data_IF_901476190199
#
_entry.id   IF_901476190199
#
_cell.length_a   1.000
_cell.length_b   1.000
_cell.length_c   1.000
_cell.angle_alpha   90.00
_cell.angle_beta   90.00
_cell.angle_gamma   90.00
#
_symmetry.space_group_name_H-M   'P 1'
#
loop_
_entity.id
_entity.type
_entity.pdbx_description
1 polymer ?
#
# COMPACT_ATOMS: atom_id res chain seq x y z
N UNK A 1 13.80 -8.36 29.95
CA UNK A 1 12.54 -7.76 30.84
C UNK A 1 10.85 -8.52 30.37
N UNK A 2 10.05 -8.79 31.10
CA UNK A 2 9.06 -9.37 31.07
C UNK A 2 7.78 -8.14 30.94
N UNK A 3 6.79 -8.33 29.90
CA UNK A 3 5.35 -7.74 30.26
C UNK A 3 4.75 -8.16 30.73
N UNK A 4 4.05 -7.46 31.83
CA UNK A 4 2.36 -7.89 32.05
C UNK A 4 1.63 -8.94 31.11
N UNK A 5 0.84 -10.01 31.56
CA UNK A 5 0.51 -10.95 30.13
C UNK A 5 -1.37 -10.10 29.60
N UNK A 6 -1.82 -9.05 30.99
CA UNK A 6 -2.68 -8.16 30.85
C UNK A 6 -2.80 -7.27 29.89
N UNK A 7 -1.28 -6.62 29.82
CA UNK A 7 -0.95 -5.00 28.53
C UNK A 7 -0.87 -5.99 27.58
N UNK A 8 -0.70 -7.20 27.36
CA UNK A 8 0.01 -7.69 25.59
C UNK A 8 -0.99 -7.65 24.77
N UNK A 9 -0.90 -7.01 23.65
CA UNK A 9 -2.20 -7.39 22.32
C UNK A 9 -2.48 -8.96 22.16
N UNK A 10 -3.69 -9.05 21.66
CA UNK A 10 -3.82 -10.13 21.27
C UNK A 10 -2.92 -10.96 20.17
N UNK A 11 -2.55 -9.95 19.22
CA UNK A 11 -2.08 -10.05 18.27
C UNK A 11 -0.50 -8.94 18.35
N UNK A 12 0.94 -9.56 18.69
CA UNK A 12 1.64 -8.67 18.39
C UNK A 12 2.31 -8.14 17.25
N UNK A 13 1.85 -8.54 16.19
CA UNK A 13 2.44 -8.10 14.53
C UNK A 13 1.95 -7.00 14.02
N UNK A 14 3.03 -6.16 13.92
CA UNK A 14 2.59 -4.24 13.85
C UNK A 14 3.38 -4.05 12.54
N UNK A 15 3.47 -4.91 11.60
CA UNK A 15 4.61 -4.87 10.71
C UNK A 15 4.11 -4.00 9.55
N UNK A 16 4.82 -2.88 8.80
CA UNK A 16 4.15 -2.12 7.95
C UNK A 16 4.14 -2.38 6.67
N UNK A 17 4.65 -3.77 6.26
CA UNK A 17 4.87 -4.40 5.22
C UNK A 17 5.86 -5.52 5.13
N UNK A 18 5.55 -6.90 5.08
CA UNK A 18 4.37 -7.14 5.05
C UNK A 18 3.78 -7.11 6.53
N UNK A 19 1.99 -6.69 5.78
CA UNK A 19 0.85 -6.74 6.98
C UNK A 19 0.61 -8.20 8.07
N UNK A 20 0.14 -7.91 9.10
CA UNK A 20 -0.62 -9.23 9.75
C UNK A 20 -1.93 -9.75 8.66
N UNK A 21 -1.66 -10.93 8.43
CA UNK A 21 -2.67 -11.83 7.75
C UNK A 21 -3.35 -12.23 8.91
N UNK A 22 -4.80 -11.97 8.97
CA UNK A 22 -5.89 -12.76 9.49
C UNK A 22 -6.14 -13.77 9.71
N UNK A 23 -6.16 -14.39 11.23
CA UNK A 23 -5.99 -15.88 11.63
C UNK A 23 -7.59 -16.82 10.54
N UNK A 24 -8.50 -15.95 10.13
CA UNK A 24 -9.68 -16.44 9.91
C UNK A 24 -9.63 -16.84 8.45
N UNK A 25 -8.45 -16.29 7.59
CA UNK A 25 -8.22 -16.43 6.17
C UNK A 25 -7.00 -17.34 6.25
N UNK A 26 -5.96 -17.45 7.24
CA UNK A 26 -5.03 -18.74 6.97
C UNK A 26 -5.81 -20.08 7.22
N UNK A 27 -7.08 -19.99 8.17
CA UNK A 27 -7.74 -21.09 8.19
C UNK A 27 -8.32 -21.28 7.13
N UNK A 28 -9.08 -20.10 6.40
CA UNK A 28 -10.16 -20.75 5.19
C UNK A 28 -8.92 -21.17 3.49
N UNK A 29 -7.89 -20.67 4.39
CA UNK A 29 -7.13 -21.12 2.83
C UNK A 29 -6.32 -22.48 3.04
N UNK A 30 -6.10 -23.03 4.68
CA UNK A 30 -5.62 -24.42 4.89
C UNK A 30 -7.11 -24.89 4.65
N UNK A 31 -8.62 -24.92 4.82
CA UNK A 31 -9.33 -25.77 4.47
C UNK A 31 -9.70 -25.74 2.76
N UNK A 32 -9.25 -25.22 2.42
CA UNK A 32 -9.61 -25.12 0.35
C UNK A 32 -7.98 -25.53 0.04
N UNK A 33 -7.21 -25.87 0.70
CA UNK A 33 -5.92 -25.66 -0.07
C UNK A 33 -5.73 -27.09 -0.97
N UNK A 34 -6.39 -28.22 -1.07
CA UNK A 34 -6.68 -29.65 -1.60
C UNK A 34 -7.31 -29.16 -3.22
N UNK A 35 -8.04 -28.36 -3.28
CA UNK A 35 -9.34 -28.38 -4.17
C UNK A 35 -8.31 -26.82 -4.91
N UNK A 36 -7.51 -25.88 -4.55
CA UNK A 36 -6.94 -24.43 -4.71
C UNK A 36 -5.45 -24.56 -4.88
N UNK A 37 -4.90 -25.12 -4.03
CA UNK A 37 -3.54 -24.98 -4.25
C UNK A 37 -2.81 -25.83 -5.00
N UNK A 38 -2.12 -25.51 -5.78
CA UNK A 38 -0.72 -26.01 -6.68
C UNK A 38 -1.87 -26.59 -7.97
N UNK A 39 -3.01 -25.93 -8.45
CA UNK A 39 -3.68 -26.28 -9.58
C UNK A 39 -3.34 -25.08 -10.16
N UNK A 40 -4.04 -24.86 -11.81
CA UNK A 40 -3.74 -24.78 -12.84
C UNK A 40 -4.64 -23.16 -12.53
N UNK A 41 -3.93 -22.19 -12.76
CA UNK A 41 -4.72 -21.01 -12.67
C UNK A 41 -5.47 -20.70 -14.37
N UNK A 42 -5.74 -21.54 -14.60
CA UNK A 42 -6.70 -21.63 -15.64
C UNK A 42 -7.74 -22.34 -15.87
N UNK A 43 -8.11 -23.26 -14.60
CA UNK A 43 -8.85 -23.95 -14.14
C UNK A 43 -10.25 -23.04 -13.78
N UNK A 44 -11.32 -22.69 -13.48
CA UNK A 44 -12.15 -22.34 -13.47
C UNK A 44 -12.42 -21.82 -11.41
N UNK A 45 -12.25 -22.85 -10.83
CA UNK A 45 -11.83 -23.09 -9.69
C UNK A 45 -11.08 -21.72 -9.27
N UNK A 46 -9.79 -21.70 -9.74
CA UNK A 46 -8.78 -20.37 -9.61
C UNK A 46 -9.54 -19.17 -10.19
N UNK A 47 -10.16 -19.35 -11.57
CA UNK A 47 -10.29 -17.69 -11.85
C UNK A 47 -11.86 -17.64 -11.29
N UNK A 48 -12.34 -17.89 -10.98
CA UNK A 48 -13.67 -17.72 -9.63
C UNK A 48 -12.64 -16.87 -9.11
N UNK A 49 -11.67 -17.04 -7.81
CA UNK A 49 -11.05 -16.70 -6.74
C UNK A 49 -10.43 -15.14 -7.23
N UNK A 50 -9.79 -15.26 -8.73
CA UNK A 50 -9.89 -14.03 -9.32
C UNK A 50 -10.61 -13.31 -9.73
N UNK A 51 -11.41 -13.85 -9.94
CA UNK A 51 -12.85 -12.95 -10.71
C UNK A 51 -13.20 -12.18 -8.73
N UNK A 52 -13.53 -13.01 -8.18
CA UNK A 52 -14.34 -12.28 -6.86
C UNK A 52 -13.16 -11.21 -6.67
N UNK A 53 -11.79 -11.34 -6.51
CA UNK A 53 -11.00 -10.66 -5.78
C UNK A 53 -11.47 -9.03 -7.01
N UNK A 54 -11.15 -9.10 -8.17
CA UNK A 54 -11.53 -7.96 -9.01
C UNK A 54 -13.07 -7.51 -8.61
N UNK A 55 -13.58 -8.06 -8.35
CA UNK A 55 -14.87 -7.40 -8.81
C UNK A 55 -15.27 -7.27 -7.04
N UNK A 56 -14.66 -7.89 -5.77
CA UNK A 56 -14.42 -7.36 -4.52
C UNK A 56 -14.01 -5.82 -4.23
N UNK A 57 -12.50 -5.89 -5.07
CA UNK A 57 -12.03 -4.56 -5.51
C UNK A 57 -12.68 -3.24 -6.55
N UNK A 58 -13.38 -3.45 -7.06
CA UNK A 58 -14.26 -2.80 -7.84
C UNK A 58 -15.22 -2.13 -6.60
N UNK A 59 -15.43 -3.31 -6.07
CA UNK A 59 -16.96 -2.69 -5.61
C UNK A 59 -16.33 -2.07 -4.32
N UNK A 60 -14.60 -2.29 -3.19
CA UNK A 60 -14.36 -1.59 -2.19
C UNK A 60 -14.02 -0.14 -2.41
N UNK A 61 -13.95 0.12 -3.49
CA UNK A 61 -13.30 1.46 -4.45
C UNK A 61 -14.66 2.25 -4.66
N UNK A 62 -15.32 1.83 -4.91
CA UNK A 62 -16.47 2.49 -5.35
C UNK A 62 -16.08 2.55 -7.31
N UNK A 63 -15.64 2.18 -7.90
CA UNK A 63 -14.81 2.29 -9.18
C UNK A 63 -16.14 2.74 -10.18
N UNK A 64 -15.85 3.99 -10.86
CA UNK A 64 -16.71 4.54 -12.17
C UNK A 64 -17.00 3.14 -13.25
N UNK A 65 -18.02 3.62 -13.45
CA UNK A 65 -18.05 2.59 -14.70
C UNK A 65 -17.39 2.72 -16.37
N UNK A 66 -16.54 1.55 -16.50
CA UNK A 66 -15.30 1.53 -17.39
C UNK A 66 -13.90 1.39 -16.48
N UNK A 67 -14.09 1.87 -15.48
CA UNK A 67 -12.70 1.60 -14.83
C UNK A 67 -12.52 -0.41 -15.22
N UNK A 68 -11.30 -0.54 -15.42
CA UNK A 68 -10.95 -2.17 -15.01
C UNK A 68 -9.84 -2.56 -13.96
N UNK A 69 -9.99 -3.32 -13.14
CA UNK A 69 -9.03 -3.96 -12.28
C UNK A 69 -8.08 -5.26 -12.51
N UNK A 70 -6.87 -4.79 -13.21
CA UNK A 70 -5.45 -5.64 -13.64
C UNK A 70 -5.05 -6.31 -12.63
N UNK A 71 -4.50 -7.84 -13.12
CA UNK A 71 -3.67 -8.10 -12.34
C UNK A 71 -1.99 -8.36 -12.72
N UNK A 72 -1.25 -8.25 -11.87
CA UNK A 72 0.10 -8.94 -12.09
C UNK A 72 0.76 -9.50 -11.25
N UNK A 73 2.02 -10.30 -11.61
CA UNK A 73 2.71 -10.70 -10.47
C UNK A 73 4.32 -9.84 -10.59
N UNK A 74 4.75 -10.12 -9.22
CA UNK A 74 5.74 -9.29 -8.41
C UNK A 74 5.93 -7.85 -7.65
N UNK A 75 4.64 -7.41 -6.99
CA UNK A 75 4.18 -6.24 -6.44
C UNK A 75 4.65 -5.73 -7.41
N UNK A 76 4.31 -3.96 -6.25
CA UNK A 76 4.64 -2.81 -6.50
C UNK A 76 5.47 -2.13 -7.32
N UNK A 77 7.20 -2.82 -7.00
CA UNK A 77 8.16 -2.55 -7.23
C UNK A 77 7.80 -2.92 -8.85
N UNK A 78 7.88 -4.14 -9.67
CA UNK A 78 7.67 -4.71 -10.59
C UNK A 78 6.29 -3.82 -11.12
N UNK A 79 5.17 -3.02 -10.72
CA UNK A 79 4.30 -2.83 -11.38
C UNK A 79 5.15 -1.01 -11.88
N UNK A 80 5.88 -0.66 -11.21
CA UNK A 80 6.92 0.62 -11.45
C UNK A 80 7.36 0.43 -12.95
N UNK A 81 7.99 -0.51 -13.06
CA UNK A 81 8.74 -1.01 -14.29
C UNK A 81 7.59 -1.16 -15.44
N UNK A 82 6.30 -1.62 -14.80
CA UNK A 82 5.72 -1.47 -16.07
C UNK A 82 5.10 -0.21 -16.56
N UNK A 83 4.69 0.32 -15.49
CA UNK A 83 4.21 1.46 -15.71
C UNK A 83 4.97 2.62 -16.73
N UNK A 84 6.56 2.40 -16.20
CA UNK A 84 7.42 2.87 -16.95
C UNK A 84 7.28 3.00 -19.16
N UNK A 85 6.78 1.58 -18.96
CA UNK A 85 6.89 1.22 -20.26
C UNK A 85 5.80 1.43 -21.02
N UNK A 86 4.34 1.53 -20.24
CA UNK A 86 2.94 0.97 -21.05
C UNK A 86 2.24 2.25 -20.26
N UNK A 87 2.63 3.60 -19.24
CA UNK A 87 1.31 4.33 -18.78
C UNK A 87 2.45 5.65 -19.21
N UNK A 88 3.62 6.07 -19.09
CA UNK A 88 4.54 7.20 -19.71
C UNK A 88 4.80 7.18 -21.16
N UNK A 89 4.22 8.33 -21.75
CA UNK A 89 4.76 8.34 -23.70
C UNK A 89 5.88 8.83 -24.01
N UNK A 90 6.51 10.31 -22.94
CA UNK A 90 7.45 11.18 -22.94
C UNK A 90 7.57 11.53 -22.00
N UNK A 91 6.76 12.35 -21.29
CA UNK A 91 7.68 12.50 -20.14
C UNK A 91 6.79 13.15 -18.47
N UNK A 92 7.10 12.18 -17.33
CA UNK A 92 6.49 11.99 -16.29
C UNK A 92 6.73 13.41 -15.17
N UNK A 93 5.67 13.54 -14.29
CA UNK A 93 6.00 14.34 -12.96
C UNK A 93 5.99 13.39 -12.25
N UNK A 94 6.95 13.47 -10.89
CA UNK A 94 6.71 13.04 -10.22
C UNK A 94 7.03 13.79 -8.38
N UNK A 95 6.19 13.64 -7.35
CA UNK A 95 6.03 13.82 -6.60
C UNK A 95 7.31 12.97 -5.61
N UNK A 96 8.42 13.27 -4.67
CA UNK A 96 9.21 12.66 -4.03
C UNK A 96 9.49 13.43 -3.02
N UNK A 97 9.14 12.66 -1.57
CA UNK A 97 8.76 12.81 -0.39
C UNK A 97 9.53 11.72 0.37
N UNK A 98 9.73 10.83 0.01
CA UNK A 98 10.30 9.60 0.97
C UNK A 98 10.98 8.54 -0.55
N UNK A 99 10.96 7.83 0.64
CA UNK A 99 11.90 6.11 -0.23
C UNK A 99 10.91 5.65 -1.12
N UNK A 100 10.10 5.78 -1.33
CA UNK A 100 9.06 4.86 -2.25
C UNK A 100 8.86 5.36 -3.38
N UNK A 101 8.42 6.95 -3.36
CA UNK A 101 8.42 7.78 -3.94
C UNK A 101 9.61 8.63 -5.37
N UNK A 102 10.54 8.58 -3.99
CA UNK A 102 11.89 8.54 -4.93
C UNK A 102 12.62 7.62 -6.01
N UNK A 103 12.10 6.44 -5.53
CA UNK A 103 12.58 5.12 -6.47
C UNK A 103 11.86 5.28 -7.33
N UNK A 104 10.85 5.41 -7.31
CA UNK A 104 9.88 5.49 -9.03
C UNK A 104 10.28 6.37 -10.00
N UNK A 105 10.29 7.70 -9.12
CA UNK A 105 10.97 8.32 -9.78
C UNK A 105 12.36 8.53 -10.58
N UNK A 106 13.43 7.80 -10.03
CA UNK A 106 14.19 7.42 -10.21
C UNK A 106 14.74 6.53 -11.32
N UNK A 107 13.87 5.53 -11.26
CA UNK A 107 13.17 4.06 -12.32
C UNK A 107 13.02 5.23 -13.90
N UNK A 108 11.98 5.79 -13.63
CA UNK A 108 12.05 6.65 -15.01
C UNK A 108 13.12 7.01 -15.74
N UNK A 109 13.64 8.08 -15.04
CA UNK A 109 15.34 9.27 -15.37
C UNK A 109 16.38 8.11 -15.70
N UNK A 110 16.00 6.66 -15.21
CA UNK A 110 17.03 5.77 -15.77
C UNK A 110 16.03 5.23 -17.41
N UNK A 111 15.42 5.54 -18.08
CA UNK A 111 14.29 4.85 -19.09
C UNK A 111 14.66 5.24 -20.31
N UNK A 112 15.39 4.86 -21.45
CA UNK A 112 16.31 5.18 -22.30
C UNK A 112 15.42 5.22 -23.36
N UNK A 113 13.97 5.54 -23.15
CA UNK A 113 12.75 5.67 -24.19
C UNK A 113 12.33 7.45 -23.46
N UNK A 114 12.13 7.49 -22.41
CA UNK A 114 11.65 8.38 -21.65
C UNK A 114 12.14 9.80 -21.62
N UNK A 115 11.54 11.04 -21.88
CA UNK A 115 12.16 12.40 -21.32
C UNK A 115 12.17 12.05 -20.31
N UNK A 116 13.89 13.25 -19.11
CA UNK A 116 13.99 13.65 -18.08
C UNK A 116 12.56 13.74 -17.32
N UNK A 117 12.32 12.90 -16.15
CA UNK A 117 10.55 13.48 -15.70
C UNK A 117 11.49 14.59 -14.82
N UNK A 118 10.27 15.44 -14.94
CA UNK A 118 10.20 16.67 -13.41
C UNK A 118 10.08 16.11 -12.34
N UNK A 119 11.12 16.23 -11.56
CA UNK A 119 11.31 15.74 -9.70
C UNK A 119 10.73 17.01 -9.10
N UNK A 120 9.64 16.74 -8.19
CA UNK A 120 9.45 18.02 -7.20
C UNK A 120 9.30 17.21 -5.84
N UNK A 121 10.34 17.91 -5.05
CA UNK A 121 10.89 17.45 -3.74
C UNK A 121 10.40 18.42 -2.22
N UNK A 122 9.82 17.66 -1.67
CA UNK A 122 10.04 17.64 0.20
C UNK A 122 10.91 17.86 0.91
N UNK A 123 11.11 18.29 1.92
CA UNK A 123 11.52 17.62 3.23
C UNK A 123 10.80 16.45 3.61
N UNK A 124 11.72 15.91 4.43
CA UNK A 124 10.97 14.10 4.92
C UNK A 124 9.68 14.83 6.03
N UNK A 125 8.88 14.24 6.01
CA UNK A 125 7.58 14.30 6.88
C UNK A 125 6.56 15.43 6.22
N UNK A 126 6.95 16.07 5.15
CA UNK A 126 5.83 16.81 4.44
C UNK A 126 5.77 16.45 2.96
N UNK A 127 4.81 16.70 2.08
CA UNK A 127 4.86 16.45 0.82
C UNK A 127 4.45 17.16 0.33
N UNK A 128 4.71 17.14 -1.16
CA UNK A 128 5.06 18.73 -2.49
C UNK A 128 3.36 18.53 -3.11
N UNK A 129 3.48 19.60 -3.59
CA UNK A 129 2.16 19.72 -4.72
C UNK A 129 2.48 19.54 -5.47
N UNK A 130 1.50 18.49 -6.68
CA UNK A 130 1.73 18.46 -8.01
C UNK A 130 1.12 19.68 -9.07
N UNK A 131 2.17 20.01 -10.13
CA UNK A 131 2.00 21.49 -10.58
C UNK A 131 1.82 20.88 -12.05
N UNK A 132 0.07 21.68 -12.52
CA UNK A 132 -0.01 21.09 -13.96
C UNK A 132 1.39 21.41 -14.96
N UNK A 133 1.46 20.92 -16.11
CA UNK A 133 2.16 21.21 -17.14
C UNK A 133 2.29 20.74 -18.31
N UNK A 134 2.14 21.56 -19.55
CA UNK A 134 1.68 20.80 -20.71
C UNK A 134 2.96 19.89 -21.70
N UNK A 135 3.81 19.80 -20.83
CA UNK A 135 5.33 19.07 -21.53
C UNK A 135 4.94 17.67 -20.26
N UNK A 136 3.92 17.62 -19.88
CA UNK A 136 3.83 16.32 -19.03
C UNK A 136 2.78 15.49 -19.41
N UNK A 137 2.70 14.04 -19.71
CA UNK A 137 1.62 13.03 -20.22
C UNK A 137 1.83 12.30 -18.83
N UNK A 138 2.11 12.34 -17.72
CA UNK A 138 1.39 11.35 -16.83
C UNK A 138 2.72 12.12 -15.37
N UNK A 139 1.27 12.10 -14.16
CA UNK A 139 1.69 12.38 -13.00
C UNK A 139 1.74 11.33 -12.06
N UNK A 140 3.17 11.40 -11.19
CA UNK A 140 2.89 10.28 -10.57
C UNK A 140 2.79 10.61 -9.31
N UNK A 141 1.85 10.41 -8.30
CA UNK A 141 1.57 10.73 -6.58
C UNK A 141 1.82 9.61 -5.73
N UNK A 142 2.24 9.74 -4.86
CA UNK A 142 2.04 8.88 -3.87
C UNK A 142 1.02 8.83 -2.39
N UNK A 143 0.08 7.64 -2.45
CA UNK A 143 -1.60 7.85 -1.86
C UNK A 143 -0.36 8.00 0.29
N UNK A 144 -0.08 7.51 0.74
CA UNK A 144 0.77 6.88 1.59
C UNK A 144 2.35 6.60 1.04
N UNK A 145 3.15 7.67 1.80
CA UNK A 145 4.73 7.33 1.94
C UNK A 145 5.34 6.56 3.18
N UNK A 146 5.06 4.86 2.93
CA UNK A 146 5.20 4.44 4.01
C UNK A 146 6.64 4.38 4.61
N UNK A 147 7.56 5.30 4.21
CA UNK A 147 8.83 4.98 4.96
C UNK A 147 8.80 6.61 5.85
N UNK A 148 8.49 7.41 5.80
CA UNK A 148 7.93 8.90 6.68
C UNK A 148 6.31 8.89 7.32
N UNK A 149 5.69 8.04 7.07
CA UNK A 149 4.47 8.22 7.45
C UNK A 149 3.06 9.28 7.45
N UNK A 150 3.79 9.92 5.95
CA UNK A 150 2.95 11.02 5.57
C UNK A 150 1.84 10.67 4.38
N UNK A 151 0.67 10.63 4.64
CA UNK A 151 -0.39 10.88 3.76
C UNK A 151 -0.74 12.20 2.76
N UNK A 152 -1.02 12.02 1.72
CA UNK A 152 -1.72 12.76 0.97
C UNK A 152 -3.22 12.84 0.14
N UNK A 153 -3.90 13.81 0.74
CA UNK A 153 -4.93 13.95 -0.40
C UNK A 153 -4.80 14.31 -1.97
N UNK A 154 -5.87 13.13 -2.71
CA UNK A 154 -5.30 12.71 -3.96
C UNK A 154 -6.23 13.85 -4.84
N UNK A 155 -5.76 14.89 -5.65
CA UNK A 155 -6.49 15.40 -6.87
C UNK A 155 -5.53 15.51 -7.94
N UNK A 156 -6.32 15.95 -9.34
CA UNK A 156 -5.72 15.93 -10.29
C UNK A 156 -5.01 17.06 -10.68
N UNK A 157 -3.93 17.23 -11.02
CA UNK A 157 -3.17 18.12 -11.26
C UNK A 157 -3.63 18.92 -12.50
N UNK A 158 -4.29 18.30 -13.58
CA UNK A 158 -4.93 18.83 -14.67
C UNK A 158 -5.13 18.01 -15.59
N UNK A 159 -6.44 18.51 -16.26
CA UNK A 159 -7.30 18.13 -16.68
C UNK A 159 -6.84 16.79 -18.12
N UNK A 160 -5.41 17.07 -18.89
CA UNK A 160 -4.58 16.46 -19.32
C UNK A 160 -3.34 15.76 -18.69
N UNK A 161 -3.14 14.33 -19.35
CA UNK A 161 -2.47 13.55 -18.32
C UNK A 161 -3.06 12.77 -17.71
N UNK A 162 -2.07 11.80 -17.28
CA UNK A 162 -2.70 10.75 -16.56
C UNK A 162 -2.11 10.39 -14.84
N UNK A 163 -3.01 10.57 -14.07
CA UNK A 163 -2.78 10.41 -12.59
C UNK A 163 -1.95 9.23 -12.34
N UNK A 164 -1.55 8.69 -12.22
CA UNK A 164 -0.43 7.52 -11.22
C UNK A 164 -0.29 7.40 -9.90
N UNK A 165 -1.23 6.51 -9.63
CA UNK A 165 -1.25 6.66 -7.69
C UNK A 165 -0.61 5.92 -7.23
N UNK A 166 0.42 5.49 -6.32
CA UNK A 166 0.76 4.69 -5.48
C UNK A 166 0.31 4.69 -4.26
N UNK A 167 -0.32 3.52 -4.17
CA UNK A 167 -1.09 3.29 -3.39
C UNK A 167 -1.07 2.18 -2.06
N UNK A 168 0.21 1.17 -2.05
CA UNK A 168 0.73 0.31 -1.88
C UNK A 168 0.31 0.37 -0.16
N UNK A 169 0.60 1.54 0.24
CA UNK A 169 0.31 1.19 1.60
C UNK A 169 -1.31 1.91 2.72
N UNK A 170 -1.41 2.79 1.31
CA UNK A 170 -3.27 3.31 1.45
C UNK A 170 -4.07 2.86 1.16
N UNK A 171 -4.44 1.71 -0.02
CA UNK A 171 -5.40 1.14 -0.52
C UNK A 171 -6.41 0.11 0.47
N UNK A 172 -7.20 0.41 0.82
CA UNK A 172 -8.14 -0.42 1.86
C UNK A 172 -8.01 -0.13 2.93
N UNK A 173 -7.27 1.21 3.77
CA UNK A 173 -7.06 1.89 4.36
C UNK A 173 -7.62 3.49 4.40
N UNK A 174 -6.74 4.01 3.27
CA UNK A 174 -7.18 5.27 3.25
C UNK A 174 -8.30 5.71 1.75
N UNK A 175 -9.27 6.96 2.39
CA UNK A 175 -9.94 7.27 1.69
C UNK A 175 -9.79 8.07 0.33
N UNK A 176 -9.82 8.44 -0.93
CA UNK A 176 -10.39 8.81 -1.83
C UNK A 176 -11.12 9.02 -2.72
N UNK A 177 -11.24 9.56 -3.68
CA UNK A 177 -12.02 9.57 -5.38
C UNK A 177 -11.39 8.94 -6.23
N UNK A 178 -11.69 7.85 -6.79
CA UNK A 178 -11.40 7.24 -7.68
C UNK A 178 -11.44 8.07 -9.01
N UNK A 179 -12.41 9.09 -8.97
CA UNK A 179 -12.50 10.11 -10.26
C UNK A 179 -10.57 10.73 -10.27
N UNK A 180 -10.61 11.21 -9.64
CA UNK A 180 -9.00 11.82 -9.37
C UNK A 180 -7.96 11.20 -10.05
N UNK A 181 -7.98 9.63 -9.91
CA UNK A 181 -7.19 8.64 -10.35
C UNK A 181 -7.12 8.37 -12.25
N UNK A 182 -6.32 8.01 -12.72
CA UNK A 182 -6.32 7.32 -13.74
C UNK A 182 -5.52 5.33 -13.82
N UNK A 183 -4.80 5.72 -12.60
CA UNK A 183 -3.65 4.35 -12.28
C UNK A 183 -3.94 4.48 -10.78
N UNK A 184 -4.43 3.70 -10.25
CA UNK A 184 -4.63 3.20 -8.46
C UNK A 184 -3.87 1.81 -8.40
N UNK A 185 -3.01 2.20 -7.88
CA UNK A 185 -2.07 0.67 -8.00
C UNK A 185 -1.26 0.77 -6.66
N UNK A 186 -1.29 -1.03 -6.15
CA UNK A 186 -1.02 -0.96 -5.18
C UNK A 186 -0.44 -2.61 -4.79
N UNK A 187 -0.40 -3.30 -3.66
CA UNK A 187 0.01 -4.69 -3.56
C UNK A 187 -0.43 -5.02 -2.55
N UNK A 188 -0.79 -6.73 -2.13
CA UNK A 188 -2.13 -6.87 -1.13
C UNK A 188 -1.00 -7.05 -0.02
N UNK A 189 0.00 -7.00 0.47
CA UNK A 189 0.46 -7.24 1.52
C UNK A 189 0.83 -5.96 2.73
N UNK A 190 -0.35 -5.07 2.35
CA UNK A 190 -0.78 -3.68 3.38
C UNK A 190 -2.28 -3.79 4.21
N UNK A 191 -2.53 -2.97 3.59
CA UNK A 191 -4.10 -2.94 4.46
C UNK A 191 -4.92 -4.05 3.83
N UNK A 192 -4.32 -4.91 2.43
CA UNK A 192 -5.16 -5.97 2.00
C UNK A 192 -5.23 -7.30 2.89
N UNK A 193 -3.96 -6.95 3.57
CA UNK A 193 -3.79 -8.17 4.80
C UNK A 193 -3.10 -9.59 4.27
N UNK A 194 -2.68 -9.81 2.70
CA UNK A 194 -2.44 -10.97 2.20
C UNK A 194 -1.29 -10.55 2.32
N UNK A 195 0.13 -11.90 1.76
CA UNK A 195 0.98 -11.65 1.75
C UNK A 195 1.81 -11.46 -0.09
N UNK A 196 3.10 -10.58 -0.23
CA UNK A 196 3.65 -10.49 -1.06
C UNK A 196 3.41 -11.27 -2.46
N UNK A 197 3.87 -10.48 -3.49
CA UNK A 197 3.83 -11.20 -4.94
C UNK A 197 2.66 -11.44 -6.65
N UNK A 198 2.41 -9.74 -5.73
CA UNK A 198 1.18 -9.47 -6.64
C UNK A 198 1.55 -8.00 -6.69
N UNK A 199 0.75 -7.53 -7.76
CA UNK A 199 0.32 -5.86 -8.08
C UNK A 199 -0.79 -5.99 -8.14
N UNK A 200 -1.98 -4.80 -7.70
CA UNK A 200 -3.25 -4.74 -8.78
C UNK A 200 -3.38 -3.01 -9.12
N UNK A 201 -3.82 -3.00 -9.90
CA UNK A 201 -4.61 -1.66 -10.36
C UNK A 201 -5.58 -1.74 -10.81
N UNK A 202 -6.30 0.29 -10.53
CA UNK A 202 -7.47 -0.09 -10.98
C UNK A 202 -6.95 0.82 -11.98
N UNK A 203 -8.00 0.98 -13.30
CA UNK A 203 -7.34 1.63 -14.80
C UNK A 203 -8.40 2.54 -15.28
N UNK A 204 -8.46 3.83 -15.45
CA UNK A 204 -9.58 4.09 -16.00
C UNK A 204 -9.38 3.94 -17.27
N UNK A 205 -10.74 4.19 -18.03
CA UNK A 205 -10.98 3.65 -19.10
C UNK A 205 -9.43 4.96 -20.17
N UNK A 206 -9.29 6.28 -20.13
CA UNK A 206 -8.29 6.68 -20.54
C UNK A 206 -6.59 6.06 -19.87
N UNK A 207 -6.31 5.24 -19.20
CA UNK A 207 -5.49 4.45 -18.85
C UNK A 207 -4.89 3.38 -19.90
N UNK A 208 -6.87 2.84 -20.06
CA UNK A 208 -6.79 1.33 -20.51
C UNK A 208 -6.57 1.95 -22.25
N UNK A 209 -6.86 2.93 -22.43
CA UNK A 209 -6.63 2.95 -23.98
C UNK A 209 -4.83 3.74 -24.34
N UNK A 210 -4.71 4.44 -22.84
CA UNK A 210 -2.95 4.95 -23.30
C UNK A 210 -2.02 3.20 -23.27
N UNK A 211 -2.76 2.06 -22.53
CA UNK A 211 -2.40 0.69 -22.38
C UNK A 211 -1.81 0.26 -23.85
N UNK A 212 -3.43 0.22 -24.55
CA UNK A 212 -3.37 -0.30 -25.76
C UNK A 212 -3.14 0.51 -27.17
N UNK A 213 -2.77 1.71 -27.06
CA UNK A 213 -2.29 2.77 -27.75
C UNK A 213 -0.85 2.66 -27.81
N UNK A 214 -0.16 2.27 -26.86
CA UNK A 214 1.39 1.95 -26.46
C UNK A 214 2.13 0.86 -26.97
N UNK A 215 1.03 -0.93 -26.70
CA UNK A 215 1.22 -2.08 -27.35
C UNK A 215 0.98 -1.88 -28.60
N UNK A 216 0.56 -1.07 -29.53
CA UNK A 216 0.54 -1.32 -30.80
C UNK A 216 1.40 -0.08 -31.60
N UNK A 217 2.27 0.19 -30.95
CA UNK A 217 3.23 1.11 -31.17
C UNK A 217 4.53 0.19 -31.39
N UNK A 218 5.56 0.81 -31.71
CA UNK A 218 7.14 0.37 -32.01
C UNK A 218 7.95 0.34 -30.71
N UNK A 219 7.46 0.29 -29.32
CA UNK A 219 8.12 0.69 -28.44
C UNK A 219 8.35 -0.91 -27.96
N UNK A 220 9.62 -1.33 -27.71
CA UNK A 220 9.63 -2.87 -27.12
C UNK A 220 9.36 -2.99 -25.49
N UNK A 221 8.89 -3.82 -25.51
CA UNK A 221 8.28 -3.88 -24.07
C UNK A 221 8.73 -5.40 -23.43
N UNK A 222 9.03 -6.01 -22.48
CA UNK A 222 9.14 -6.91 -22.10
C UNK A 222 7.95 -7.47 -21.71
N UNK A 223 7.45 -9.00 -22.35
CA UNK A 223 6.17 -9.08 -21.79
C UNK A 223 5.69 -9.65 -20.80
N UNK A 224 6.68 -9.66 -19.68
CA UNK A 224 6.18 -9.62 -18.01
C UNK A 224 5.43 -8.38 -17.74
N UNK A 225 5.99 -7.31 -18.61
CA UNK A 225 5.85 -5.83 -17.73
C UNK A 225 4.84 -5.36 -19.14
N UNK A 226 4.45 -6.28 -20.07
CA UNK A 226 3.53 -6.02 -21.16
C UNK A 226 1.92 -5.65 -20.26
N UNK A 227 1.35 -4.36 -19.95
CA UNK A 227 0.15 -4.19 -19.24
C UNK A 227 -0.89 -4.75 -20.20
N UNK A 228 -1.16 -4.48 -21.52
CA UNK A 228 -1.83 -4.78 -22.61
C UNK A 228 -2.13 -6.34 -22.45
N UNK A 229 -0.90 -7.09 -22.13
CA UNK A 229 -0.76 -8.82 -21.92
C UNK A 229 -1.65 -8.82 -20.47
N UNK A 230 -1.12 -8.46 -19.27
CA UNK A 230 -1.83 -8.16 -18.22
C UNK A 230 -3.30 -7.52 -17.81
N UNK A 231 -3.66 -6.60 -18.97
CA UNK A 231 -5.21 -6.36 -19.16
C UNK A 231 -5.63 -7.80 -19.78
N UNK A 232 -5.27 -7.87 -21.04
CA UNK A 232 -6.17 -8.90 -21.73
C UNK A 232 -6.50 -10.69 -20.86
N UNK A 233 -5.36 -10.71 -20.02
CA UNK A 233 -5.31 -11.74 -18.83
C UNK A 233 -6.34 -11.77 -17.79
N UNK A 234 -6.25 -10.12 -17.23
CA UNK A 234 -6.96 -9.95 -15.88
C UNK A 234 -9.10 -10.18 -16.63
N UNK A 235 -9.14 -9.64 -17.95
CA UNK A 235 -10.79 -9.65 -18.92
C UNK A 235 -10.77 -11.26 -18.82
N UNK A 236 -9.92 -12.05 -18.37
CA UNK A 236 -10.59 -13.42 -18.54
C UNK A 236 -9.99 -14.08 -17.60
N UNK A 237 -10.03 -13.45 -16.36
CA UNK A 237 -9.74 -14.05 -14.73
C UNK A 237 -8.48 -14.77 -14.29
N UNK A 238 -7.03 -14.29 -15.53
CA UNK A 238 -6.04 -15.01 -15.58
C UNK A 238 -5.03 -13.79 -14.89
N UNK A 239 -3.91 -14.39 -14.80
CA UNK A 239 -1.96 -13.45 -14.79
C UNK A 239 -1.45 -14.11 -15.87
N UNK A 240 -0.84 -13.61 -16.45
CA UNK A 240 0.23 -13.75 -17.63
C UNK A 240 0.73 -14.63 -17.40
N UNK A 241 1.06 -15.04 -16.33
CA UNK A 241 1.78 -16.14 -15.48
C UNK A 241 1.22 -16.69 -14.08
N UNK A 242 1.39 -17.95 -13.86
CA UNK A 242 0.87 -18.56 -12.26
C UNK A 242 1.41 -17.72 -11.64
N UNK A 243 -0.15 -17.31 -10.65
CA UNK A 243 0.12 -16.12 -9.60
C UNK A 243 0.31 -16.75 -8.70
N UNK A 244 0.67 -16.18 -7.53
CA UNK A 244 1.41 -17.00 -5.49
C UNK A 244 -0.61 -16.98 -5.25
N UNK A 245 -0.85 -18.02 -5.60
CA UNK A 245 -2.55 -18.63 -5.32
C UNK A 245 -2.16 -18.70 -4.03
N UNK A 246 -1.92 -18.51 -2.98
CA UNK A 246 -2.90 -18.40 -1.49
C UNK A 246 -2.45 -17.01 -1.63
N UNK A 247 -1.70 -15.76 -2.07
CA UNK A 247 -1.86 -14.51 -2.09
C UNK A 247 -3.28 -13.69 -2.50
N UNK A 248 -3.83 -14.40 -3.82
CA UNK A 248 -5.00 -14.17 -4.12
C UNK A 248 -6.05 -14.58 -3.35
N UNK A 249 -6.01 -16.15 -3.09
CA UNK A 249 -6.69 -16.34 -1.78
C UNK A 249 -7.30 -14.90 -0.71
N UNK A 250 -5.90 -15.07 0.11
CA UNK A 250 -5.60 -14.33 1.14
C UNK A 250 -6.25 -12.94 0.90
N UNK A 251 -6.39 -12.10 0.15
CA UNK A 251 -6.28 -11.00 -0.73
C UNK A 251 -8.32 -10.88 -0.77
N UNK A 252 -8.92 -11.73 -1.57
CA UNK A 252 -10.28 -11.98 -1.83
C UNK A 252 -10.84 -11.76 0.13
N UNK A 253 -10.08 -12.90 0.24
CA UNK A 253 -10.87 -13.15 1.45
C UNK A 253 -10.74 -11.68 2.50
N UNK A 254 -9.81 -11.17 2.38
CA UNK A 254 -9.78 -9.41 3.35
C UNK A 254 -10.56 -8.74 2.33
N UNK A 255 -10.65 -8.82 1.12
CA UNK A 255 -11.70 -7.55 0.37
C UNK A 255 -13.08 -8.20 0.63
N UNK A 256 -13.09 -9.04 0.57
CA UNK A 256 -14.66 -9.68 1.03
C UNK A 256 -15.30 -9.20 2.22
N UNK A 257 -14.27 -9.61 3.38
CA UNK A 257 -14.56 -8.97 4.81
C UNK A 257 -14.58 -7.53 4.68
N UNK A 258 -13.69 -7.07 4.35
CA UNK A 258 -14.56 -5.11 4.32
C UNK A 258 -15.08 -4.99 4.03
N UNK A 259 -15.80 -5.63 2.29
CA UNK A 259 -16.98 -5.09 1.86
C UNK A 259 -17.90 -5.49 2.94
N UNK A 260 -18.16 -6.64 3.51
CA UNK A 260 -18.99 -6.69 4.29
C UNK A 260 -19.33 -6.50 5.57
N UNK A 261 -18.13 -5.49 6.16
CA UNK A 261 -18.66 -5.01 7.24
C UNK A 261 -18.95 -2.92 6.66
N UNK A 262 -19.09 -2.51 5.15
CA UNK A 262 -19.06 -1.66 4.99
C UNK A 262 -18.03 -1.31 4.28
N UNK A 263 -17.38 -1.30 3.70
CA UNK A 263 -16.47 -1.26 2.41
C UNK A 263 -15.48 -0.47 2.79
N UNK A 264 -14.49 0.27 1.97
CA UNK A 264 -13.67 1.44 1.84
C UNK A 264 -13.91 2.72 3.75
N UNK A 265 -15.15 2.88 3.77
CA UNK A 265 -15.56 3.63 4.54
C UNK A 265 -15.56 3.02 6.11
N UNK A 266 -15.71 1.95 6.14
CA UNK A 266 -15.95 1.15 7.61
C UNK A 266 -14.15 1.04 7.99
N UNK A 267 -13.29 0.52 6.90
CA UNK A 267 -11.92 0.61 7.02
C UNK A 267 -10.89 1.30 6.99
N UNK A 268 -11.01 2.77 6.41
CA UNK A 268 -10.64 3.55 6.74
C UNK A 268 -11.12 4.25 8.11
N UNK A 269 -12.47 4.21 8.60
CA UNK A 269 -12.88 5.12 9.95
C UNK A 269 -12.19 4.39 11.01
N UNK A 270 -12.15 2.62 10.96
CA UNK A 270 -10.98 1.67 11.51
C UNK A 270 -9.40 2.21 12.04
N UNK A 271 -8.97 2.60 10.80
CA UNK A 271 -7.85 3.01 10.54
C UNK A 271 -7.74 4.26 11.35
N UNK A 272 -8.65 5.77 11.67
CA UNK A 272 -8.88 6.87 12.44
C UNK A 272 -8.44 6.27 13.39
N UNK A 273 -9.39 5.38 13.48
CA UNK A 273 -9.73 4.89 15.24
C UNK A 273 -8.30 4.57 15.96
N UNK A 274 -7.29 4.09 15.31
CA UNK A 274 -6.46 3.69 15.16
C UNK A 274 -5.08 4.17 15.28
N UNK A 275 -4.99 5.29 14.69
CA UNK A 275 -4.64 6.81 14.45
C UNK A 275 -4.48 7.66 15.70
N UNK A 276 -5.82 7.80 16.10
CA UNK A 276 -6.27 8.87 16.86
C UNK A 276 -5.56 8.45 18.12
N UNK A 277 -5.23 6.79 18.41
CA UNK A 277 -4.87 6.35 19.72
C UNK A 277 -3.21 6.57 20.15
N UNK A 278 -3.17 6.17 18.89
CA UNK A 278 -1.50 6.47 18.51
C UNK A 278 -1.13 7.62 18.83
N UNK A 279 -1.88 8.50 18.13
CA UNK A 279 -0.91 9.90 17.54
C UNK A 279 -1.30 10.52 18.92
N UNK A 280 -2.42 10.10 19.99
CA UNK A 280 -2.81 11.21 21.43
C UNK A 280 -2.03 10.63 22.24
N UNK A 281 -1.85 9.25 21.88
CA UNK A 281 -0.74 9.23 23.02
C UNK A 281 0.70 9.12 23.24
N UNK A 282 1.32 9.82 22.00
CA UNK A 282 2.81 9.72 21.27
C UNK A 282 2.45 11.58 21.59
N UNK A 283 1.73 12.20 21.27
CA UNK A 283 1.38 13.56 22.15
C UNK A 283 1.30 13.56 23.28
N UNK A 284 1.14 13.21 24.17
CA UNK A 284 0.96 13.33 26.11
C UNK A 284 1.89 12.67 26.52
N UNK A 285 3.20 11.94 26.02
CA UNK A 285 4.50 11.42 26.36
C UNK A 285 5.89 12.23 26.25
N UNK A 286 6.33 12.45 27.23
CA UNK A 286 7.47 13.57 27.24
C UNK A 286 8.76 12.94 26.82
N UNK A 287 8.51 11.69 26.29
CA UNK A 287 9.77 10.83 25.33
C UNK A 287 9.43 10.18 24.10
N UNK A 288 8.16 10.98 23.87
CA UNK A 288 7.49 10.92 22.29
C UNK A 288 7.33 11.67 21.60
N UNK A 289 7.12 12.29 20.01
CA UNK A 289 6.39 12.91 19.26
C UNK A 289 6.06 12.33 18.00
N UNK A 290 5.03 12.61 17.25
CA UNK A 290 4.61 12.10 15.98
C UNK A 290 5.76 12.86 15.19
N UNK A 291 6.63 11.95 14.27
CA UNK A 291 7.63 12.48 12.88
C UNK A 291 7.07 13.46 12.41
N UNK A 292 5.37 12.90 11.61
CA UNK A 292 5.25 14.28 10.84
C UNK A 292 4.52 15.32 12.07
N UNK A 293 4.51 16.17 12.18
CA UNK A 293 4.43 17.60 12.44
C UNK A 293 2.84 18.20 12.45
N UNK A 294 2.83 17.98 10.87
CA UNK A 294 1.40 18.34 10.23
C UNK A 294 0.74 17.25 10.72
N UNK A 295 -1.01 17.63 11.56
CA UNK A 295 -1.73 16.62 11.36
C UNK A 295 -2.55 16.45 10.14
N UNK A 296 -2.80 17.36 9.19
CA UNK A 296 -3.58 17.11 8.20
C UNK A 296 -3.33 16.34 7.16
N UNK A 297 -1.62 15.98 7.38
CA UNK A 297 -1.05 14.73 6.36
C UNK A 297 0.20 13.91 7.52
N UNK A 298 -0.69 13.66 8.23
CA UNK A 298 -0.17 12.06 9.20
C UNK A 298 -1.26 10.89 8.45
N UNK A 299 0.10 9.88 8.56
CA UNK A 299 -1.06 8.67 8.00
C UNK A 299 -1.79 8.36 8.54
N UNK A 300 -3.13 7.86 8.52
CA UNK A 300 -3.54 6.82 9.30
C UNK A 300 -3.48 5.09 9.05
N UNK A 301 -3.01 4.94 8.62
CA UNK A 301 -2.08 3.75 7.73
C UNK A 301 -0.60 3.37 8.34
N UNK A 302 0.38 4.70 8.82
CA UNK A 302 1.47 4.02 9.46
C UNK A 302 2.04 4.79 9.78
N UNK A 303 1.81 4.83 11.77
CA UNK A 303 2.38 5.79 11.97
C UNK A 303 3.77 5.83 12.76
N UNK A 304 4.76 7.47 12.59
CA UNK A 304 5.99 6.95 12.92
C UNK A 304 6.16 7.68 14.21
N UNK A 305 6.87 7.22 14.99
CA UNK A 305 6.88 7.92 16.35
C UNK A 305 8.27 8.24 16.53
N UNK A 306 8.76 9.37 16.60
CA UNK A 306 9.97 9.61 17.20
C UNK A 306 10.10 9.70 18.99
N UNK A 307 11.61 8.77 19.35
CA UNK A 307 11.83 9.38 21.19
C UNK A 307 12.87 10.05 21.29
N UNK A 308 12.56 10.40 22.34
CA UNK A 308 13.83 11.44 23.11
C UNK A 308 14.08 10.80 24.20
N UNK A 309 15.22 11.46 24.98
CA UNK A 309 15.81 10.55 25.95
C UNK A 309 15.78 9.19 25.76
N UNK A 310 15.35 8.49 25.17
CA UNK A 310 15.22 7.08 25.44
C UNK A 310 15.77 6.11 23.71
N UNK A 311 16.17 4.65 23.83
CA UNK A 311 16.16 4.20 22.38
C UNK A 311 14.71 3.73 22.11
N UNK A 312 14.81 4.28 20.65
CA UNK A 312 13.19 3.17 20.38
C UNK A 312 14.01 1.84 19.80
N UNK A 313 15.31 1.23 19.32
CA UNK A 313 15.80 0.33 19.13
C UNK A 313 15.62 -0.90 20.43
N UNK A 314 15.82 -0.20 21.50
CA UNK A 314 15.97 -0.96 23.77
C UNK A 314 14.61 -0.94 23.33
N UNK A 315 13.41 -0.10 23.32
CA UNK A 315 12.34 -0.61 23.57
C UNK A 315 11.79 -1.80 22.39
N UNK A 316 12.13 -1.44 20.99
CA UNK A 316 11.42 -2.81 19.76
C UNK A 316 12.05 -3.83 20.38
N UNK A 317 13.27 -4.08 21.07
CA UNK A 317 14.01 -5.43 21.21
C UNK A 317 13.34 -5.54 22.51
N UNK A 318 12.94 -5.17 23.43
CA UNK A 318 12.20 -5.56 24.94
C UNK A 318 10.66 -6.16 23.95
N UNK A 319 10.21 -5.20 23.62
CA UNK A 319 9.12 -5.56 22.73
C UNK A 319 8.83 -6.73 22.27
N UNK A 320 10.00 -7.29 21.52
CA UNK A 320 10.14 -8.35 20.30
C UNK A 320 10.58 -9.80 21.43
N UNK A 321 10.54 -9.46 22.21
CA UNK A 321 10.99 -10.89 23.49
C UNK A 321 9.60 -11.06 23.93
N UNK A 322 9.01 -10.08 23.94
CA UNK A 322 7.69 -10.48 24.50
C UNK A 322 6.51 -10.73 23.28
N UNK A 323 7.04 -10.82 22.05
CA UNK A 323 5.87 -11.18 21.23
C UNK A 323 5.45 -10.13 20.26
N UNK A 324 5.87 -9.25 20.63
CA UNK A 324 5.50 -7.60 19.35
C UNK A 324 6.32 -7.38 18.80
N UNK A 325 6.39 -7.27 17.15
CA UNK A 325 7.61 -7.48 16.41
C UNK A 325 7.23 -6.41 15.14
N UNK A 326 8.33 -6.43 14.53
CA UNK A 326 8.12 -5.31 13.34
C UNK A 326 7.83 -3.85 13.71
N UNK A 327 8.02 -3.37 14.53
CA UNK A 327 7.71 -2.21 14.91
C UNK A 327 9.18 -0.95 14.83
N UNK A 328 10.00 -1.72 14.18
CA UNK A 328 11.68 -0.23 14.00
C UNK A 328 11.08 0.16 13.06
N UNK A 329 12.03 1.62 13.02
CA UNK A 329 12.71 2.49 12.03
C UNK A 329 12.50 2.12 10.54
N UNK A 330 12.04 3.26 9.70
CA UNK A 330 12.98 2.75 8.41
C UNK A 330 14.19 2.98 8.68
N UNK A 331 14.99 1.97 8.25
CA UNK A 331 16.32 2.24 8.46
C UNK A 331 17.56 3.55 7.66
N UNK A 332 16.73 3.88 6.53
CA UNK A 332 17.54 4.57 5.50
C UNK A 332 16.93 6.17 6.00
N UNK A 333 16.14 6.20 6.71
CA UNK A 333 16.08 7.24 7.63
C UNK A 333 17.01 7.98 8.87
N UNK A 334 17.51 6.72 9.28
CA UNK A 334 18.35 6.92 10.41
C UNK A 334 17.94 7.75 11.53
N UNK A 335 16.48 7.70 12.01
CA UNK A 335 16.13 7.79 12.91
C UNK A 335 15.57 7.27 14.36
N UNK A 336 15.92 7.81 15.70
CA UNK A 336 15.16 7.32 17.05
C UNK A 336 13.58 7.50 17.12
N UNK A 337 13.54 6.14 16.05
CA UNK A 337 11.73 5.88 15.67
C UNK A 337 11.57 4.70 16.15
N UNK A 338 9.80 4.53 16.36
CA UNK A 338 9.20 3.25 16.19
C UNK A 338 8.31 3.80 14.64
N UNK A 339 7.98 2.56 14.01
CA UNK A 339 6.86 2.62 13.11
C UNK A 339 6.00 1.41 12.79
N UNK A 340 4.78 2.17 13.09
CA UNK A 340 3.60 1.10 13.31
C UNK A 340 2.69 0.77 12.51
N UNK A 341 2.24 -0.25 11.65
CA UNK A 341 1.31 -0.66 10.72
C UNK A 341 -0.31 -0.12 11.35
N UNK A 342 -1.15 0.62 11.11
CA UNK A 342 -2.42 0.59 11.35
C UNK A 342 -3.57 0.08 10.48
N UNK A 343 -3.24 -0.86 9.83
CA UNK A 343 -4.00 -1.47 8.52
C UNK A 343 -5.39 -1.99 9.34
N UNK A 344 -6.36 -2.11 8.37
CA UNK A 344 -7.84 -2.47 8.74
C UNK A 344 -7.58 -3.56 9.32
N UNK A 345 -6.32 -4.79 9.35
CA UNK A 345 -6.64 -6.26 10.00
C UNK A 345 -5.87 -6.28 11.71
N UNK A 346 -5.46 -4.53 12.18
CA UNK A 346 -4.73 -4.56 13.33
C UNK A 346 -6.48 -4.03 14.38
N UNK A 347 -6.47 -4.86 15.23
CA UNK A 347 -7.40 -4.19 16.06
C UNK A 347 -7.30 -3.05 16.52
N UNK A 348 -7.88 -1.50 16.74
CA UNK A 348 -7.73 -0.63 17.85
C UNK A 348 -6.87 -0.93 19.14
N UNK A 349 -7.95 -1.35 19.78
CA UNK A 349 -7.79 -2.52 20.98
C UNK A 349 -5.68 -2.86 21.13
N UNK A 350 -5.87 -3.78 19.58
CA UNK A 350 -4.15 -4.18 19.98
C UNK A 350 -3.21 -2.47 19.80
N UNK A 351 -3.36 -1.51 18.91
CA UNK A 351 -2.63 -0.33 18.93
C UNK A 351 -2.81 0.31 20.56
N UNK A 352 -4.09 0.12 21.73
CA UNK A 352 -4.14 0.65 22.88
C UNK A 352 -3.23 -0.01 23.44
N UNK A 353 -2.74 -1.75 23.61
CA UNK A 353 -2.68 -2.46 24.15
C UNK A 353 -0.43 -2.30 24.17
N UNK A 354 -0.37 -1.67 22.62
CA UNK A 354 0.93 -1.37 22.46
C UNK A 354 1.95 -0.39 22.88
N UNK A 355 0.64 1.05 22.57
CA UNK A 355 1.26 1.50 23.47
C UNK A 355 1.21 1.58 24.92
N UNK A 356 0.29 0.89 25.62
CA UNK A 356 0.74 0.67 26.96
C UNK A 356 1.72 -0.18 27.64
N UNK A 357 2.00 -1.23 26.70
CA UNK A 357 3.41 -2.27 26.61
C UNK A 357 5.15 -0.84 26.71
N UNK A 358 4.59 0.13 25.47
CA UNK A 358 6.10 0.95 25.14
C UNK A 358 5.86 2.12 26.64
N UNK A 359 4.81 2.21 27.21
CA UNK A 359 4.76 2.71 28.38
C UNK A 359 5.59 2.00 29.82
N UNK A 360 5.29 1.00 29.94
CA UNK A 360 5.69 -0.22 30.90
C UNK A 360 7.25 -0.25 30.51
N UNK A 361 7.59 -0.38 29.30
CA UNK A 361 9.09 -0.82 28.70
C UNK A 361 9.76 0.38 29.02
N UNK A 362 9.38 1.14 29.30
CA UNK A 362 10.17 2.90 29.04
C UNK A 362 10.23 3.10 30.78
N UNK A 363 9.09 2.62 31.50
CA UNK A 363 9.20 3.65 33.05
C UNK A 363 10.23 2.04 33.52
N UNK A 364 10.30 1.27 32.54
CA UNK A 364 11.00 -0.42 33.93
C UNK A 364 12.55 -0.38 32.83
N UNK A 365 13.15 0.55 31.51
CA UNK A 365 14.53 0.89 31.44
C UNK A 365 15.19 1.23 31.99
#
# INVERSE_FOLDING_TARGET
MTIPPDLLPEDGRFGSGPSRVRPEAAIALAEAADDFLGTSHRKATVKDVVHRLRAGVAELFSLPDGYEVVLGNGGTTGFWDAAIFNLIESRSQHLSFGAFSAKFAAGVATAPHLQEPIIISSEVGTHPEAVADPTVDAYALTHNETSTGVSMELSRPSEDGLVLVDATSGAGGLRFDPAETDVYYFAPQKCLAADGGLWLACCSPAAVERIERIAVGDRWIPPSLNLAIALNSSRKDETYNTPALATVFLAVHQVEWINEYGGLEWAATRCDQSADIIYTWAENRGFTTPFVSDTAIRSHVVATIDFDGVSADEVAAVLRTNGIVDVESYRALGRNQLRVALFPAIPPSDIAALCGCIDYVVENL
#
